data_IF_197725108762
#
_entry.id   IF_197725108762
#
_cell.length_a   1.000
_cell.length_b   1.000
_cell.length_c   1.000
_cell.angle_alpha   90.00
_cell.angle_beta   90.00
_cell.angle_gamma   90.00
#
_symmetry.space_group_name_H-M   'P 1'
#
loop_
_entity.id
_entity.type
_entity.pdbx_description
1 polymer ?
#
# COMPACT_ATOMS: atom_id res chain seq x y z
N UNK A 1 8.25 -1.48 -4.79
CA UNK A 1 6.62 -1.57 -3.69
C UNK A 1 5.76 -0.98 -4.29
N UNK A 2 5.57 0.44 -4.87
CA UNK A 2 4.46 1.27 -4.84
C UNK A 2 3.92 0.63 -6.28
N UNK A 3 4.27 0.89 -7.41
CA UNK A 3 3.82 -0.13 -8.74
C UNK A 3 3.13 -1.67 -8.14
N UNK A 4 3.88 -2.49 -7.44
CA UNK A 4 3.87 -3.54 -7.10
C UNK A 4 2.12 -3.76 -6.33
N UNK A 5 2.22 -2.79 -5.20
CA UNK A 5 0.98 -2.28 -4.29
C UNK A 5 -0.23 -2.03 -5.79
N UNK A 6 -0.32 -1.11 -6.23
CA UNK A 6 -1.14 -0.71 -7.51
C UNK A 6 -1.66 -2.06 -7.96
N UNK A 7 -0.48 -3.01 -8.60
CA UNK A 7 -1.18 -4.12 -9.48
C UNK A 7 -1.67 -5.33 -8.54
N UNK A 8 -1.39 -5.05 -6.94
CA UNK A 8 -2.35 -6.05 -6.04
C UNK A 8 -3.94 -4.94 -5.64
N UNK A 9 -3.79 -3.72 -6.12
CA UNK A 9 -5.23 -3.48 -5.73
C UNK A 9 -5.38 -2.16 -4.98
N UNK A 10 -4.05 -1.86 -4.27
CA UNK A 10 -4.35 -0.42 -3.42
C UNK A 10 -4.25 0.84 -4.04
N UNK A 11 -4.93 1.77 -3.79
CA UNK A 11 -5.04 2.96 -4.22
C UNK A 11 -3.94 3.85 -3.87
N UNK A 12 -3.49 5.08 -4.24
CA UNK A 12 -2.65 6.01 -3.10
C UNK A 12 -3.30 6.11 -2.10
N UNK A 13 -2.10 6.41 -0.99
CA UNK A 13 -2.29 7.32 -0.02
C UNK A 13 -1.74 8.63 -0.13
N UNK A 14 -2.59 8.90 1.35
CA UNK A 14 -2.16 10.27 2.12
C UNK A 14 -1.21 10.38 3.45
N UNK A 15 -1.23 9.08 3.65
CA UNK A 15 -0.16 8.88 4.92
C UNK A 15 1.27 9.10 3.93
N UNK A 16 2.41 9.28 4.63
CA UNK A 16 3.55 9.80 4.07
C UNK A 16 4.70 8.29 4.30
N UNK A 17 3.95 7.10 6.00
CA UNK A 17 4.44 6.14 5.87
C UNK A 17 3.55 5.00 5.09
N UNK A 18 3.13 5.12 4.03
CA UNK A 18 2.76 4.17 3.16
C UNK A 18 3.61 3.91 2.21
N UNK A 19 4.11 3.04 1.21
CA UNK A 19 4.47 2.78 0.04
C UNK A 19 3.94 3.18 -0.89
N UNK A 20 2.34 3.56 -0.41
CA UNK A 20 1.24 3.92 -1.82
C UNK A 20 1.60 5.63 -1.53
N UNK A 21 2.33 5.94 -0.95
CA UNK A 21 2.57 7.81 -0.41
C UNK A 21 2.75 8.29 -2.40
N UNK A 22 2.02 9.57 -3.24
CA UNK A 22 2.50 9.46 -4.33
C UNK A 22 3.13 10.06 -4.38
N UNK A 23 4.40 10.39 -3.90
CA UNK A 23 5.72 11.00 -4.22
C UNK A 23 6.62 10.02 -3.45
N UNK A 24 7.58 9.55 -4.00
CA UNK A 24 8.58 8.18 -3.23
C UNK A 24 9.10 9.02 -2.56
N UNK A 25 9.18 8.39 -0.85
CA UNK A 25 10.03 8.65 0.07
C UNK A 25 11.13 7.49 0.37
N UNK A 26 11.60 6.60 -0.46
CA UNK A 26 12.45 5.55 -0.94
C UNK A 26 11.91 4.44 0.46
N UNK A 27 10.56 4.28 0.71
CA UNK A 27 10.10 2.89 1.82
C UNK A 27 9.84 1.66 0.82
N UNK A 28 10.03 0.70 1.70
CA UNK A 28 10.37 -0.38 1.22
C UNK A 28 9.16 -1.38 2.01
N UNK A 29 8.92 -0.78 3.26
CA UNK A 29 8.36 -1.38 4.48
C UNK A 29 7.06 -0.90 4.07
N UNK A 30 6.19 -1.90 4.37
CA UNK A 30 4.75 -2.01 3.91
C UNK A 30 4.26 -1.11 5.84
N UNK A 31 3.50 -0.14 5.83
CA UNK A 31 2.65 0.48 6.51
C UNK A 31 1.44 -0.48 7.27
N UNK A 32 1.35 0.42 8.09
CA UNK A 32 -0.36 -0.98 9.24
C UNK A 32 -1.49 -0.95 8.17
N UNK A 33 -1.62 0.35 7.17
CA UNK A 33 -2.55 0.99 6.60
C UNK A 33 -2.69 -0.19 5.16
N UNK A 34 -1.61 -0.26 5.10
CA UNK A 34 -0.88 -1.44 3.58
C UNK A 34 -1.64 -2.23 3.86
N UNK A 35 -1.20 -3.06 4.34
CA UNK A 35 -1.67 -4.10 5.73
C UNK A 35 -2.97 -4.58 5.95
N UNK A 36 -3.41 -3.26 6.02
CA UNK A 36 -4.35 -3.56 6.31
C UNK A 36 -6.00 -3.35 4.71
N UNK A 37 -5.12 -2.68 3.88
CA UNK A 37 -6.02 -2.82 2.57
C UNK A 37 -5.61 -3.93 1.80
N UNK A 38 -4.25 -4.62 1.91
CA UNK A 38 -4.34 -5.96 1.08
C UNK A 38 -5.29 -7.18 1.76
N UNK A 39 -5.41 -6.91 2.96
CA UNK A 39 -5.97 -7.89 3.80
C UNK A 39 -7.89 -7.55 3.22
N UNK A 40 -7.83 -6.52 3.22
CA UNK A 40 -9.59 -6.09 2.51
C UNK A 40 -9.98 -6.67 1.30
N UNK A 41 -8.85 -6.43 0.21
CA UNK A 41 -8.91 -7.02 -0.89
C UNK A 41 -9.10 -8.57 -1.24
N UNK A 42 -8.25 -9.03 0.05
CA UNK A 42 -7.68 -10.40 -0.37
C UNK A 42 -8.66 -11.47 0.75
N UNK A 43 -8.45 -11.13 1.82
CA UNK A 43 -9.47 -11.80 2.98
C UNK A 43 -10.76 -12.60 2.75
N UNK A 44 -11.14 -12.71 1.89
CA UNK A 44 -12.33 -12.62 1.31
C UNK A 44 -12.66 -14.75 1.81
N UNK A 45 -13.58 -15.30 2.20
CA UNK A 45 -13.15 -16.74 2.52
C UNK A 45 -13.73 -17.89 1.12
#
# INVERSE_FOLDING_TARGET
MHELGHALGLAHSSSRDSVMYPIDQGKSELSSDDLAGLRAIYSRS
#
